data_IF_794391995102
#
_entry.id   IF_794391995102
#
_cell.length_a   1.000
_cell.length_b   1.000
_cell.length_c   1.000
_cell.angle_alpha   90.00
_cell.angle_beta   90.00
_cell.angle_gamma   90.00
#
_symmetry.space_group_name_H-M   'P 1'
#
loop_
_entity.id
_entity.type
_entity.pdbx_description
1 polymer ?
#
# COMPACT_ATOMS: atom_id res chain seq x y z
N UNK A 1 -14.41 3.49 1.34
CA UNK A 1 -15.21 2.76 0.38
C UNK A 1 -15.28 2.40 -0.57
N UNK A 2 -13.91 2.64 -1.40
CA UNK A 2 -13.74 1.89 -2.40
C UNK A 2 -13.59 0.80 -2.75
N UNK A 3 -12.66 -0.21 -1.15
CA UNK A 3 -12.26 -1.58 -1.19
C UNK A 3 -13.69 -2.16 -0.78
N UNK A 4 -14.56 -1.72 -0.22
CA UNK A 4 -16.09 -1.88 0.23
C UNK A 4 -16.55 -2.27 -0.90
N UNK A 5 -16.43 -2.00 -2.09
CA UNK A 5 -16.99 -1.83 -3.51
C UNK A 5 -16.00 -2.86 -4.51
N UNK A 6 -15.51 -3.45 -3.91
CA UNK A 6 -14.67 -4.80 -4.63
C UNK A 6 -13.41 -3.74 -5.33
N UNK A 7 -12.94 -2.71 -4.75
CA UNK A 7 -11.56 -2.13 -5.11
C UNK A 7 -10.08 -3.30 -5.03
N UNK A 8 -9.61 -3.45 -5.81
CA UNK A 8 -8.38 -4.17 -5.63
C UNK A 8 -7.49 -2.68 -4.58
N UNK A 9 -7.23 -3.45 -3.26
CA UNK A 9 -5.98 -3.08 -2.73
C UNK A 9 -4.60 -2.74 -3.28
N UNK A 10 -4.44 -3.53 -3.95
CA UNK A 10 -3.05 -3.78 -4.76
C UNK A 10 -2.64 -3.10 -5.88
N UNK A 11 -3.97 -1.92 -6.48
CA UNK A 11 -3.50 -1.14 -7.73
C UNK A 11 -2.29 -0.94 -7.71
N UNK A 12 -1.51 -1.01 -8.98
CA UNK A 12 -0.39 0.10 -8.50
C UNK A 12 -0.50 1.60 -9.32
N UNK A 13 0.40 1.91 -8.74
CA UNK A 13 0.61 3.92 -9.52
C UNK A 13 1.51 3.58 -10.52
N UNK A 14 2.31 4.36 -11.85
CA UNK A 14 3.30 4.34 -12.66
C UNK A 14 4.65 4.55 -12.17
N UNK A 15 5.00 4.18 -10.95
CA UNK A 15 6.17 4.10 -10.01
C UNK A 15 6.20 2.51 -9.70
N UNK A 16 4.84 1.45 -9.41
CA UNK A 16 4.61 0.53 -9.65
C UNK A 16 4.68 0.36 -7.80
N UNK A 17 4.27 1.23 -7.43
CA UNK A 17 3.79 0.90 -5.83
C UNK A 17 2.60 0.99 -5.76
N UNK A 18 2.03 0.62 -4.80
CA UNK A 18 0.51 -0.30 -3.89
C UNK A 18 0.27 1.49 -3.22
N UNK A 19 -1.06 1.50 -3.01
CA UNK A 19 -1.41 2.35 -1.87
C UNK A 19 -0.97 1.81 0.06
N UNK A 20 0.11 0.73 0.14
CA UNK A 20 -0.01 0.58 1.13
C UNK A 20 1.33 0.98 1.67
N UNK A 21 2.11 0.44 0.09
CA UNK A 21 3.42 1.55 0.08
C UNK A 21 3.32 2.63 0.47
N UNK A 22 2.81 3.68 -0.20
CA UNK A 22 2.46 5.28 -0.05
C UNK A 22 1.97 5.34 1.52
N UNK A 23 1.12 4.66 2.15
CA UNK A 23 0.67 4.65 3.36
C UNK A 23 1.75 4.65 4.27
N UNK A 24 2.84 3.81 4.08
CA UNK A 24 3.96 3.89 5.23
C UNK A 24 4.95 4.63 4.91
N UNK A 25 4.98 4.71 3.60
CA UNK A 25 5.80 6.14 3.20
C UNK A 25 5.51 7.41 3.42
N UNK A 26 4.36 7.65 3.73
CA UNK A 26 3.26 8.98 3.68
C UNK A 26 4.02 9.37 5.63
N UNK A 27 4.33 8.33 6.31
CA UNK A 27 4.59 8.21 7.94
C UNK A 27 2.79 8.88 8.68
N UNK A 28 1.44 8.34 7.76
CA UNK A 28 0.39 9.64 8.31
C UNK A 28 -0.38 8.33 9.45
N UNK A 29 -1.42 8.73 9.14
CA UNK A 29 -2.18 7.67 9.82
C UNK A 29 -2.65 6.03 9.97
N UNK A 30 -2.03 5.65 10.97
CA UNK A 30 -2.11 3.90 10.93
C UNK A 30 -3.57 3.55 10.38
N UNK A 31 -4.56 4.39 10.32
CA UNK A 31 -5.83 3.26 9.87
C UNK A 31 -5.92 3.48 8.65
N UNK A 32 -5.35 3.71 7.66
CA UNK A 32 -5.27 3.73 6.13
C UNK A 32 -4.29 2.26 6.13
N UNK A 33 -3.28 2.24 6.52
CA UNK A 33 -2.22 0.63 6.56
C UNK A 33 -3.01 -0.41 6.95
N UNK A 34 -3.84 0.14 8.25
CA UNK A 34 -4.63 -0.80 8.75
C UNK A 34 -5.99 -1.60 7.64
N UNK A 35 -6.41 -0.39 7.42
CA UNK A 35 -7.40 -1.38 6.36
C UNK A 35 -6.99 -1.51 5.10
N UNK A 36 -6.02 -1.39 4.43
CA UNK A 36 -5.68 -1.88 3.46
C UNK A 36 -4.91 -3.28 3.78
N UNK A 37 -4.40 -3.73 5.04
CA UNK A 37 -3.83 -4.50 5.32
C UNK A 37 -5.32 -5.90 5.63
N UNK A 38 -6.51 -5.00 6.19
CA UNK A 38 -7.60 -6.07 6.44
C UNK A 38 -8.23 -6.66 5.13
N UNK A 39 -8.05 -5.67 4.26
CA UNK A 39 -8.81 -6.13 2.90
C UNK A 39 -7.74 -6.77 1.97
N UNK A 40 -6.38 -7.56 2.45
CA UNK A 40 -5.57 -8.44 2.42
C UNK A 40 -4.12 -7.73 1.01
N UNK A 41 -4.18 -6.35 1.57
CA UNK A 41 -3.39 -5.88 0.38
C UNK A 41 -1.82 -7.00 0.83
N UNK A 42 -1.26 -6.58 -0.64
CA UNK A 42 0.30 -7.47 -0.78
C UNK A 42 1.48 -6.71 -0.46
N UNK A 43 2.31 -7.60 0.67
CA UNK A 43 3.21 -6.90 1.02
C UNK A 43 4.42 -7.48 0.13
N UNK A 44 5.72 -6.22 0.12
CA UNK A 44 6.65 -6.69 -0.43
C UNK A 44 6.89 -6.02 -1.83
N UNK A 45 6.19 -5.01 -1.90
CA UNK A 45 6.50 -4.68 -3.11
C UNK A 45 7.51 -3.35 -3.10
N UNK A 46 8.25 -3.41 -4.22
CA UNK A 46 9.59 -2.90 -4.35
C UNK A 46 9.46 -1.50 -5.49
N UNK A 47 10.18 -0.80 -4.53
CA UNK A 47 10.89 0.80 -5.69
C UNK A 47 11.94 0.43 -6.19
N UNK A 48 11.76 1.66 -7.19
CA UNK A 48 12.89 1.88 -8.04
C UNK A 48 14.24 1.68 -7.33
N UNK A 49 14.43 1.93 -6.00
CA UNK A 49 15.62 1.87 -4.96
C UNK A 49 15.66 0.29 -4.58
N UNK A 50 14.91 -0.96 -4.85
CA UNK A 50 14.60 -1.71 -4.50
C UNK A 50 14.34 -1.89 -3.27
N UNK A 51 13.82 -0.70 -2.45
CA UNK A 51 13.20 -0.66 -1.33
C UNK A 51 11.73 -1.09 -0.93
N UNK A 52 11.43 -1.89 0.06
CA UNK A 52 9.84 -2.53 0.26
C UNK A 52 9.16 -1.59 1.25
N UNK A 53 8.11 -1.51 1.05
CA UNK A 53 7.35 -0.81 2.24
C UNK A 53 7.70 -1.16 3.65
N UNK A 54 8.23 -2.30 4.13
CA UNK A 54 8.89 -2.62 5.38
C UNK A 54 10.18 -1.88 5.95
N UNK A 55 10.76 -1.37 4.71
CA UNK A 55 11.95 -0.68 4.80
C UNK A 55 11.59 0.45 5.17
N UNK A 56 11.02 1.40 4.51
CA UNK A 56 10.04 2.98 4.73
C UNK A 56 10.24 3.12 6.32
#
# INVERSE_FOLDING_TARGET
ALLSLGASPDYRDRCGLTPLYHSVLTGGETSCCETLLYYRARLGVRDENGWDESHQ
#
